data_IF_117566813622
#
_entry.id   IF_117566813622
#
_cell.length_a   1.000
_cell.length_b   1.000
_cell.length_c   1.000
_cell.angle_alpha   90.00
_cell.angle_beta   90.00
_cell.angle_gamma   90.00
#
_symmetry.space_group_name_H-M   'P 1'
#
loop_
_entity.id
_entity.type
_entity.pdbx_description
1 polymer ?
#
# COMPACT_ATOMS: atom_id res chain seq x y z
N UNK A 1 29.27 -2.08 11.28
CA UNK A 1 27.69 -2.01 10.97
C UNK A 1 26.81 -2.88 11.12
N UNK A 2 25.93 -3.03 11.85
CA UNK A 2 24.97 -4.17 12.18
C UNK A 2 23.84 -3.43 11.52
N UNK A 3 24.02 -4.59 10.06
CA UNK A 3 22.30 -4.30 9.91
C UNK A 3 21.82 -5.35 10.08
N UNK A 4 20.84 -4.35 11.68
CA UNK A 4 19.73 -5.51 11.70
C UNK A 4 18.75 -6.12 10.81
N UNK A 5 18.82 -7.39 10.46
CA UNK A 5 17.96 -7.66 9.77
C UNK A 5 15.92 -7.52 10.54
N UNK A 6 15.92 -6.71 9.75
CA UNK A 6 14.29 -6.00 10.14
C UNK A 6 13.14 -7.15 9.37
N UNK A 7 12.60 -7.93 9.94
CA UNK A 7 11.54 -8.56 8.93
C UNK A 7 10.99 -8.02 8.57
N UNK A 8 11.11 -8.14 7.15
CA UNK A 8 9.78 -7.41 6.16
C UNK A 8 8.47 -8.75 6.41
N UNK A 9 7.42 -8.01 6.39
CA UNK A 9 6.41 -8.78 6.30
C UNK A 9 5.69 -8.17 5.10
N UNK A 10 5.16 -9.67 3.85
CA UNK A 10 4.29 -9.90 2.52
C UNK A 10 3.33 -10.38 3.16
N UNK A 11 1.86 -8.93 2.99
CA UNK A 11 0.82 -9.14 3.16
C UNK A 11 0.36 -9.00 2.00
N UNK A 12 -0.92 -10.37 2.46
CA UNK A 12 -1.71 -10.05 0.58
C UNK A 12 -3.25 -10.61 1.73
N UNK A 13 -4.35 -9.25 1.25
CA UNK A 13 -5.42 -9.56 2.00
C UNK A 13 -5.93 -10.91 1.07
N UNK A 14 -7.02 -11.23 2.12
CA UNK A 14 -8.22 -12.76 1.37
C UNK A 14 -9.18 -11.96 0.47
N UNK A 15 -9.26 -10.75 1.00
CA UNK A 15 -10.29 -10.07 0.09
C UNK A 15 -10.22 -8.99 -0.68
N UNK A 16 -10.53 -8.11 -1.71
CA UNK A 16 -10.09 -6.92 -1.95
C UNK A 16 -10.13 -5.78 -1.21
N UNK A 17 -8.74 -5.05 -1.34
CA UNK A 17 -7.89 -4.09 -0.20
C UNK A 17 -8.71 -2.60 -0.84
N UNK A 18 -9.55 -1.58 0.14
CA UNK A 18 -10.07 -0.59 0.44
C UNK A 18 -8.77 0.25 -0.29
N UNK A 19 -9.10 1.35 -0.60
CA UNK A 19 -7.84 2.81 -0.89
C UNK A 19 -7.78 2.99 0.53
N UNK A 20 -8.56 3.25 1.60
CA UNK A 20 -8.16 3.24 2.85
C UNK A 20 -7.30 2.52 3.62
N UNK A 21 -7.48 1.51 3.42
CA UNK A 21 -6.57 -0.02 4.15
C UNK A 21 -5.35 0.32 3.78
N UNK A 22 -5.25 0.29 1.90
CA UNK A 22 -3.70 1.05 1.16
C UNK A 22 -3.43 2.12 2.10
N UNK A 23 -3.99 3.37 2.59
CA UNK A 23 -3.20 4.81 2.59
C UNK A 23 -3.10 3.93 4.32
N UNK A 24 -3.47 3.54 5.12
CA UNK A 24 -3.25 3.00 6.37
C UNK A 24 -2.53 1.92 6.66
N UNK A 25 -2.09 1.17 5.68
CA UNK A 25 -0.98 0.37 5.62
C UNK A 25 0.37 1.38 5.21
N UNK A 26 0.45 2.08 4.88
CA UNK A 26 1.26 2.85 3.82
C UNK A 26 2.06 3.91 4.94
N UNK A 27 1.06 4.40 6.02
CA UNK A 27 1.24 5.15 7.28
C UNK A 27 2.02 4.41 8.34
N UNK A 28 1.63 2.69 8.32
CA UNK A 28 1.87 2.23 8.90
C UNK A 28 3.15 1.41 8.72
N UNK A 29 3.48 1.12 7.94
CA UNK A 29 4.88 -0.13 7.60
C UNK A 29 5.69 0.25 7.66
N UNK A 30 6.83 -0.30 7.46
CA UNK A 30 8.50 -0.28 7.88
C UNK A 30 8.39 -0.77 7.04
N UNK A 31 9.90 0.28 6.01
CA UNK A 31 10.76 0.05 5.10
C UNK A 31 11.22 -1.14 4.99
N UNK A 32 11.06 -1.50 3.63
CA UNK A 32 10.66 -2.89 2.92
C UNK A 32 9.83 -4.17 3.32
N UNK A 33 8.36 -3.54 4.11
CA UNK A 33 7.14 -4.42 4.15
C UNK A 33 6.68 -4.25 2.74
N UNK A 34 6.23 -5.67 2.02
CA UNK A 34 5.56 -5.61 0.95
C UNK A 34 3.60 -5.63 1.12
N UNK A 35 2.97 -4.96 0.29
CA UNK A 35 1.74 -5.47 0.04
C UNK A 35 0.93 -5.91 -1.49
N UNK A 36 1.20 -6.62 -1.38
CA UNK A 36 -0.02 -7.41 -2.22
C UNK A 36 -1.36 -6.32 -2.28
N UNK A 37 -1.66 -5.53 -3.23
CA UNK A 37 -2.98 -4.72 -2.55
C UNK A 37 -3.75 -4.83 -3.97
N UNK A 38 -3.37 -5.89 -4.96
CA UNK A 38 -4.33 -6.45 -6.26
C UNK A 38 -3.92 -7.34 -6.58
N UNK A 39 -4.17 -8.62 -7.50
CA UNK A 39 -4.30 -9.95 -8.06
C UNK A 39 -5.06 -9.75 -9.22
N UNK A 40 -4.76 -10.13 -10.52
CA UNK A 40 -5.34 -10.06 -11.87
C UNK A 40 -4.47 -8.92 -12.92
N UNK A 41 -5.32 -8.40 -13.66
CA UNK A 41 -4.54 -7.33 -14.84
C UNK A 41 -5.20 -5.88 -14.37
N UNK A 42 -4.72 -5.48 -13.54
CA UNK A 42 -5.42 -4.29 -12.73
C UNK A 42 -6.03 -3.17 -13.80
N UNK A 43 -5.09 -2.90 -15.22
CA UNK A 43 -5.96 -2.11 -16.05
C UNK A 43 -7.13 -2.73 -17.06
N UNK A 44 -7.12 -4.12 -16.91
CA UNK A 44 -8.17 -4.74 -17.26
C UNK A 44 -9.40 -5.11 -16.58
N UNK A 45 -9.17 -4.82 -14.76
CA UNK A 45 -9.89 -5.45 -13.87
C UNK A 45 -10.89 -3.91 -13.94
N UNK A 46 -10.36 -2.92 -13.95
CA UNK A 46 -11.07 -1.52 -13.39
C UNK A 46 -11.77 -1.18 -15.00
N UNK A 47 -11.57 -1.86 -16.34
CA UNK A 47 -12.03 -1.35 -17.45
C UNK A 47 -13.34 -1.52 -17.63
N UNK A 48 -14.28 -0.94 -17.83
CA UNK A 48 -16.28 -1.74 -17.92
C UNK A 48 -16.40 -2.68 -18.59
N UNK A 49 -15.62 -2.71 -20.00
CA UNK A 49 -16.36 -3.60 -20.95
C UNK A 49 -15.49 -5.21 -20.60
N UNK A 50 -14.60 -5.08 -19.82
CA UNK A 50 -13.58 -6.39 -19.65
C UNK A 50 -13.75 -7.28 -18.10
N UNK A 51 -14.14 -5.99 -17.66
CA UNK A 51 -14.25 -6.24 -15.52
C UNK A 51 -14.98 -7.10 -15.67
N UNK A 52 -14.97 -8.83 -14.94
CA UNK A 52 -16.35 -9.28 -14.29
C UNK A 52 -16.52 -8.66 -12.56
N UNK A 53 -15.86 -7.39 -12.63
CA UNK A 53 -16.22 -6.55 -10.81
C UNK A 53 -17.41 -5.57 -11.04
N UNK A 54 -18.13 -6.04 -10.50
CA UNK A 54 -19.41 -4.58 -10.09
C UNK A 54 -18.93 -3.02 -10.15
N UNK A 55 -19.57 -2.47 -10.94
CA UNK A 55 -19.62 -0.79 -11.13
C UNK A 55 -18.96 -0.31 -9.98
N UNK A 56 -19.18 -0.11 -8.55
CA UNK A 56 -18.99 -0.04 -7.25
C UNK A 56 -17.49 -0.87 -6.83
N UNK A 57 -16.96 -1.66 -7.60
CA UNK A 57 -15.76 -2.62 -6.96
C UNK A 57 -14.44 -2.29 -7.90
N UNK A 58 -14.95 -1.94 -9.35
CA UNK A 58 -14.31 -1.16 -10.49
C UNK A 58 -13.68 0.43 -9.86
N UNK A 59 -14.71 1.09 -9.37
CA UNK A 59 -14.38 2.00 -8.84
C UNK A 59 -13.14 2.09 -7.54
N UNK A 60 -13.75 1.41 -6.47
CA UNK A 60 -12.74 1.42 -5.86
C UNK A 60 -11.10 0.81 -6.30
N UNK A 61 -11.14 -0.24 -6.80
CA UNK A 61 -9.97 -0.83 -7.40
C UNK A 61 -9.20 0.31 -8.33
N UNK A 62 -9.89 1.29 -9.11
CA UNK A 62 -9.91 2.32 -9.71
C UNK A 62 -9.00 3.63 -9.02
N UNK A 63 -9.41 3.68 -7.96
CA UNK A 63 -9.02 4.60 -6.63
C UNK A 63 -7.93 4.40 -6.02
N UNK A 64 -7.86 2.72 -5.55
CA UNK A 64 -6.41 2.38 -4.98
C UNK A 64 -5.56 1.91 -6.03
N UNK A 65 -5.71 2.13 -7.14
CA UNK A 65 -5.01 1.85 -8.40
C UNK A 65 -3.83 3.38 -8.13
N UNK A 66 -4.90 4.58 -8.88
CA UNK A 66 -4.60 5.52 -8.47
C UNK A 66 -3.81 6.08 -6.93
N UNK A 67 -3.97 5.67 -6.24
CA UNK A 67 -3.55 5.92 -4.82
C UNK A 67 -2.37 5.59 -4.59
N UNK A 68 -1.84 4.23 -4.94
CA UNK A 68 -1.05 3.47 -5.04
C UNK A 68 0.43 4.17 -5.99
N UNK A 69 0.08 4.66 -7.15
CA UNK A 69 0.70 5.19 -8.13
C UNK A 69 0.96 6.32 -7.47
N UNK A 70 0.00 7.35 -6.91
CA UNK A 70 0.56 8.61 -6.11
C UNK A 70 1.41 8.41 -5.20
N UNK A 71 1.15 7.65 -3.92
CA UNK A 71 2.33 7.11 -3.21
C UNK A 71 3.57 6.79 -3.94
N UNK A 72 3.80 6.52 -5.16
CA UNK A 72 5.43 5.71 -5.28
C UNK A 72 5.70 7.25 -5.88
N UNK A 73 5.06 8.51 -6.41
CA UNK A 73 5.30 9.06 -7.24
C UNK A 73 5.89 9.86 -5.90
N UNK A 74 5.14 10.18 -4.41
CA UNK A 74 5.79 10.58 -3.47
C UNK A 74 7.13 9.62 -2.36
N UNK A 75 6.91 8.72 -3.22
CA UNK A 75 8.48 8.05 -2.84
C UNK A 75 8.18 7.56 -1.23
N UNK A 76 6.71 7.17 -0.96
CA UNK A 76 6.63 6.80 -0.31
C UNK A 76 6.38 5.13 -0.15
N UNK A 77 6.15 4.90 -1.66
CA UNK A 77 6.37 3.01 -1.87
C UNK A 77 7.37 2.53 -3.25
N UNK A 78 7.38 1.02 -3.39
CA UNK A 78 7.97 1.05 -4.68
C UNK A 78 6.99 0.09 -5.28
N UNK A 79 6.75 0.10 -6.65
CA UNK A 79 5.45 -0.57 -6.86
C UNK A 79 6.23 -1.74 -8.04
N UNK A 80 5.55 -2.73 -7.76
CA UNK A 80 6.44 -3.97 -8.14
C UNK A 80 5.68 -5.05 -8.88
N UNK A 81 5.37 -5.16 -10.16
CA UNK A 81 4.55 -5.85 -10.68
C UNK A 81 5.59 -7.57 -10.86
N UNK A 82 4.32 -8.82 -10.17
CA UNK A 82 5.18 -10.14 -10.30
C UNK A 82 4.06 -11.15 -11.12
N UNK A 83 4.99 -11.85 -12.22
CA UNK A 83 3.85 -12.71 -12.57
C UNK A 83 3.96 -14.01 -11.49
N UNK A 84 2.70 -14.40 -10.89
CA UNK A 84 2.87 -15.31 -10.68
C UNK A 84 2.01 -16.91 -11.01
N UNK A 85 1.91 -16.76 -12.23
CA UNK A 85 1.42 -17.60 -13.40
C UNK A 85 0.75 -17.44 -14.46
N UNK A 86 0.40 -17.78 -15.11
CA UNK A 86 -0.63 -17.55 -16.85
C UNK A 86 -1.07 -16.48 -16.63
N UNK A 87 -1.58 -15.82 -16.91
CA UNK A 87 -2.87 -14.34 -16.56
C UNK A 87 -3.27 -14.37 -15.11
N UNK A 88 -1.80 -14.69 -14.48
CA UNK A 88 -1.78 -14.02 -12.92
C UNK A 88 -0.63 -12.95 -12.69
N UNK A 89 -0.87 -12.02 -12.18
CA UNK A 89 -0.19 -10.80 -11.81
C UNK A 89 0.14 -10.10 -10.34
N UNK A 90 0.61 -10.42 -9.47
CA UNK A 90 0.68 -9.65 -8.04
C UNK A 90 0.96 -7.92 -8.25
N UNK A 91 0.12 -7.30 -8.04
CA UNK A 91 0.73 -5.86 -8.04
C UNK A 91 0.94 -5.23 -6.28
N UNK A 92 2.20 -4.96 -6.28
CA UNK A 92 3.13 -5.26 -4.77
C UNK A 92 3.04 -3.76 -4.41
N UNK A 93 2.98 -3.29 -3.30
CA UNK A 93 3.77 -2.42 -2.69
C UNK A 93 4.62 -2.62 -1.81
N UNK A 94 6.26 -1.85 -2.27
CA UNK A 94 7.01 -1.98 -1.15
C UNK A 94 6.91 -0.70 -0.27
N UNK A 95 7.12 -0.65 1.01
CA UNK A 95 7.57 0.53 1.87
C UNK A 95 8.75 0.89 1.75
N UNK A 96 8.80 2.12 1.67
CA UNK A 96 9.76 2.52 1.52
C UNK A 96 10.24 3.68 3.06
N UNK A 97 11.68 4.24 3.14
CA UNK A 97 12.08 5.01 3.89
C UNK A 97 11.37 5.88 4.06
N UNK A 98 10.27 6.93 5.54
CA UNK A 98 9.42 8.01 5.19
C UNK A 98 10.44 8.89 5.50
N UNK A 99 10.26 10.04 5.66
CA UNK A 99 10.89 11.50 5.54
C UNK A 99 11.21 11.31 7.43
N UNK A 100 12.68 11.65 7.80
CA UNK A 100 12.19 11.86 9.42
C UNK A 100 11.01 12.96 9.69
N UNK A 101 11.12 14.02 8.88
CA UNK A 101 9.84 14.82 9.36
C UNK A 101 8.58 14.32 9.32
N UNK A 102 8.05 12.92 8.68
CA UNK A 102 6.71 12.43 8.93
C UNK A 102 6.73 11.70 10.16
N UNK A 103 7.69 11.31 10.79
CA UNK A 103 7.71 9.91 11.69
C UNK A 103 7.89 11.04 12.93
N UNK A 104 6.68 11.49 13.30
CA UNK A 104 6.02 12.14 14.37
C UNK A 104 5.28 11.13 15.16
N UNK A 105 5.82 9.84 16.07
CA UNK A 105 4.99 9.43 17.40
C UNK A 105 3.90 10.02 17.48
N UNK A 106 2.54 8.97 17.42
CA UNK A 106 1.44 9.16 18.52
C UNK A 106 1.50 9.20 20.05
N UNK A 107 2.48 8.90 20.33
CA UNK A 107 3.37 8.75 21.66
C UNK A 107 3.59 9.97 22.05
N UNK A 108 4.68 10.54 20.72
CA UNK A 108 5.19 12.08 21.19
C UNK A 108 4.22 13.02 20.84
N UNK A 109 3.17 12.92 20.43
CA UNK A 109 2.34 13.64 20.44
C UNK A 109 1.42 14.03 21.39
N UNK A 110 0.73 13.01 22.06
CA UNK A 110 0.02 12.80 23.27
C UNK A 110 0.99 13.02 24.55
N UNK A 111 2.27 12.93 24.65
CA UNK A 111 2.87 13.98 25.68
C UNK A 111 3.37 15.43 25.55
N UNK A 112 2.85 15.55 24.19
CA UNK A 112 3.24 17.40 23.86
C UNK A 112 1.83 17.91 24.19
N UNK A 113 0.67 17.48 24.28
CA UNK A 113 -0.24 17.57 24.67
C UNK A 113 -0.70 18.10 26.64
N UNK A 114 0.34 16.76 27.11
CA UNK A 114 0.11 16.83 28.55
C UNK A 114 0.98 17.48 28.74
N UNK A 115 2.12 18.09 28.67
CA UNK A 115 3.25 19.28 28.83
C UNK A 115 2.54 20.41 28.52
N UNK A 116 1.66 20.81 27.71
CA UNK A 116 0.94 22.38 27.53
C UNK A 116 -0.24 22.61 28.28
N UNK A 117 -0.60 21.37 29.33
CA UNK A 117 -1.86 21.43 30.47
C UNK A 117 -1.51 22.01 31.55
#
# INVERSE_FOLDING_TARGET
MFMGTTPFITVRASRPLSEIEFCAWVAQAVPGDRLEYHRGFLVLDIFPVFSGLSDAARAELSRLGSRAFWAAEQGLVHLVQERVGPDQFAYIAVARPKPKAAAVSLSELLLAEQEAA
#
